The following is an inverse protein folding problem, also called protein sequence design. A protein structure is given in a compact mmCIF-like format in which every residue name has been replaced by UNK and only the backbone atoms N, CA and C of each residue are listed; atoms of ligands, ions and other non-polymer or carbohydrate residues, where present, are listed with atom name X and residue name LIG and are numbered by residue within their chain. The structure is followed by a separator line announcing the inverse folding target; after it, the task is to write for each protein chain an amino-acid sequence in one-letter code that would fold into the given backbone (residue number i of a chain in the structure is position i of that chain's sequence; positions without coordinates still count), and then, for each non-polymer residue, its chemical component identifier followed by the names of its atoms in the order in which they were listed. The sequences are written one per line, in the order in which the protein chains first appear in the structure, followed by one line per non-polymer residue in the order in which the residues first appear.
data_IF_708269871215
#
_entry.id   IF_708269871215
#
_cell.length_a   1.000
_cell.length_b   1.000
_cell.length_c   1.000
_cell.angle_alpha   90.00
_cell.angle_beta   90.00
_cell.angle_gamma   90.00
#
_symmetry.space_group_name_H-M   'P 1'
#
loop_
_entity.id
_entity.type
_entity.pdbx_description
1 polymer ?
#
# COMPACT_ATOMS: atom_id res chain seq x y z
N UNK A 1 -4.83 77.02 -13.78
CA UNK A 1 -4.67 76.75 -14.39
C UNK A 1 -3.71 76.51 -14.98
N UNK A 2 -2.48 75.73 -15.21
CA UNK A 2 -1.37 75.32 -15.47
C UNK A 2 -0.86 76.00 -16.67
N UNK A 3 -0.18 76.81 -17.64
CA UNK A 3 -0.21 76.95 -18.51
C UNK A 3 0.84 75.79 -19.43
N UNK A 4 0.40 74.96 -20.43
CA UNK A 4 0.55 74.17 -21.19
C UNK A 4 1.87 74.28 -21.83
N UNK A 5 2.49 75.63 -21.93
CA UNK A 5 3.82 75.73 -22.22
C UNK A 5 4.98 75.90 -21.90
N UNK A 6 4.82 75.62 -20.49
CA UNK A 6 6.09 75.47 -19.57
C UNK A 6 7.07 74.13 -19.58
N UNK A 7 6.59 73.19 -19.85
CA UNK A 7 7.19 71.76 -20.48
C UNK A 7 7.75 71.89 -21.52
N UNK A 8 9.49 71.71 -21.48
CA UNK A 8 10.36 71.50 -22.78
C UNK A 8 9.61 70.11 -23.56
N UNK A 9 9.17 69.80 -24.36
CA UNK A 9 8.79 68.22 -24.88
C UNK A 9 10.13 67.76 -24.75
N UNK A 10 10.14 66.52 -24.03
CA UNK A 10 10.96 65.45 -24.34
C UNK A 10 11.26 64.34 -25.09
N UNK A 11 12.29 64.25 -25.70
CA UNK A 11 11.86 62.96 -26.62
C UNK A 11 12.03 62.28 -26.18
N UNK A 12 11.28 60.63 -26.87
CA UNK A 12 11.14 59.32 -26.40
C UNK A 12 12.74 58.70 -25.81
N UNK A 13 13.49 59.26 -25.97
CA UNK A 13 14.70 58.50 -25.74
C UNK A 13 15.26 59.24 -24.50
N UNK A 14 15.10 60.73 -24.50
CA UNK A 14 15.09 61.54 -23.20
C UNK A 14 14.22 60.66 -22.03
N UNK A 15 13.22 60.82 -22.33
CA UNK A 15 12.14 60.32 -21.33
C UNK A 15 12.56 58.93 -20.77
N UNK A 16 12.74 57.90 -21.75
CA UNK A 16 13.40 56.29 -21.60
C UNK A 16 14.53 56.49 -20.72
N UNK A 17 15.14 57.71 -21.30
CA UNK A 17 16.89 57.11 -20.36
C UNK A 17 16.75 57.88 -18.41
N UNK A 18 15.46 59.37 -18.55
CA UNK A 18 15.41 59.63 -17.08
C UNK A 18 14.85 58.62 -16.28
N UNK A 19 13.66 57.89 -17.08
CA UNK A 19 13.22 56.42 -15.83
C UNK A 19 14.36 55.43 -15.91
N UNK A 20 14.94 55.17 -16.59
CA UNK A 20 15.90 54.44 -16.17
C UNK A 20 16.81 55.00 -15.12
N UNK A 21 17.99 55.89 -15.16
CA UNK A 21 18.19 56.62 -14.07
C UNK A 21 17.79 57.05 -13.09
N UNK A 22 16.38 57.37 -13.00
CA UNK A 22 15.32 57.00 -11.92
C UNK A 22 15.54 56.37 -11.11
N UNK A 23 15.12 54.87 -12.00
CA UNK A 23 14.88 52.91 -11.65
C UNK A 23 16.37 53.11 -11.14
N UNK A 24 17.24 53.38 -11.42
CA UNK A 24 18.88 53.05 -11.28
C UNK A 24 19.31 53.66 -9.81
N UNK A 25 18.67 55.14 -9.33
CA UNK A 25 18.39 55.58 -8.52
C UNK A 25 17.89 54.86 -6.79
N UNK A 26 16.77 54.68 -7.57
CA UNK A 26 15.62 54.40 -6.22
C UNK A 26 16.18 52.57 -5.94
N UNK A 27 16.85 51.51 -7.22
CA UNK A 27 17.08 50.68 -6.87
C UNK A 27 18.38 50.27 -6.94
N UNK A 28 19.31 50.64 -6.46
CA UNK A 28 21.32 50.53 -6.55
C UNK A 28 21.37 49.12 -6.47
N UNK A 29 20.70 48.52 -5.45
CA UNK A 29 21.21 46.84 -5.14
C UNK A 29 20.02 46.31 -5.59
N UNK A 30 20.50 44.76 -5.59
CA UNK A 30 19.44 44.01 -5.61
C UNK A 30 18.73 43.29 -4.01
N UNK A 31 17.66 43.23 -4.84
CA UNK A 31 16.69 42.87 -3.57
C UNK A 31 15.82 41.82 -3.46
N UNK A 32 15.28 41.14 -2.69
CA UNK A 32 14.51 39.72 -2.84
C UNK A 32 12.86 40.20 -2.89
N UNK A 33 12.67 39.35 -3.71
CA UNK A 33 11.35 39.04 -4.32
C UNK A 33 10.67 37.72 -4.11
N UNK A 34 9.31 37.74 -3.39
CA UNK A 34 8.72 36.33 -3.60
C UNK A 34 7.65 36.45 -4.30
N UNK A 35 7.16 35.16 -5.07
CA UNK A 35 6.17 35.32 -6.08
C UNK A 35 6.25 33.82 -6.57
N UNK A 36 4.89 33.37 -7.32
CA UNK A 36 4.87 31.69 -8.19
C UNK A 36 5.52 32.06 -9.43
N UNK A 37 6.26 31.14 -9.89
CA UNK A 37 6.58 31.24 -11.17
C UNK A 37 5.53 30.30 -11.94
N UNK A 38 5.82 31.11 -13.77
CA UNK A 38 4.09 31.07 -14.39
C UNK A 38 5.10 31.60 -15.67
N UNK A 39 4.69 30.63 -16.65
CA UNK A 39 4.99 30.78 -18.18
C UNK A 39 6.96 30.18 -18.44
N UNK A 40 7.21 29.33 -17.76
CA UNK A 40 8.46 28.89 -17.51
C UNK A 40 9.13 28.82 -18.97
N UNK A 41 10.11 29.14 -19.59
CA UNK A 41 10.59 28.92 -20.56
C UNK A 41 11.55 28.71 -21.04
N UNK A 42 12.68 27.95 -21.44
CA UNK A 42 14.32 27.90 -21.83
C UNK A 42 14.91 28.26 -23.21
N UNK A 43 15.41 28.99 -23.54
CA UNK A 43 15.81 29.16 -24.79
C UNK A 43 16.90 28.42 -25.07
N UNK A 44 17.13 28.60 -26.68
CA UNK A 44 18.03 27.78 -27.12
C UNK A 44 19.78 27.89 -26.46
N UNK A 45 20.52 29.06 -26.35
CA UNK A 45 21.25 29.72 -25.56
C UNK A 45 21.66 29.06 -24.17
N UNK A 46 20.20 28.84 -23.47
CA UNK A 46 20.58 28.33 -22.28
C UNK A 46 19.72 29.12 -21.34
N UNK A 47 19.72 30.85 -21.75
CA UNK A 47 18.66 31.36 -20.45
C UNK A 47 17.68 30.64 -20.57
N UNK A 48 16.73 31.03 -19.03
CA UNK A 48 15.67 30.77 -18.67
C UNK A 48 14.70 32.53 -18.30
N UNK A 49 13.47 32.05 -19.18
CA UNK A 49 12.33 33.47 -19.12
C UNK A 49 11.16 32.90 -18.10
N UNK A 50 11.10 33.61 -17.53
CA UNK A 50 9.33 33.30 -16.55
C UNK A 50 9.33 34.47 -16.49
N UNK A 51 7.51 34.83 -16.20
CA UNK A 51 6.50 35.42 -15.28
C UNK A 51 6.77 34.98 -13.61
N UNK A 52 7.29 36.09 -12.59
CA UNK A 52 6.97 35.95 -11.56
C UNK A 52 5.49 36.45 -11.49
N UNK A 53 4.91 36.00 -10.52
CA UNK A 53 3.49 36.37 -10.39
C UNK A 53 2.91 36.26 -9.14
N UNK A 54 1.94 37.34 -8.52
CA UNK A 54 1.37 37.36 -7.51
C UNK A 54 0.02 36.54 -7.69
N UNK A 55 -0.25 35.36 -7.10
CA UNK A 55 -1.85 34.70 -7.27
C UNK A 55 -2.87 35.34 -7.04
N UNK A 56 -3.94 35.55 -7.43
CA UNK A 56 -5.40 36.14 -7.24
C UNK A 56 -5.92 34.91 -6.16
N UNK A 57 -6.09 35.39 -4.97
CA UNK A 57 -7.00 34.54 -3.75
C UNK A 57 -8.25 33.72 -4.70
N UNK A 58 -9.02 34.44 -5.36
CA UNK A 58 -10.25 33.78 -6.26
C UNK A 58 -10.05 33.00 -7.23
N UNK A 59 -9.96 31.91 -7.46
CA UNK A 59 -9.74 31.21 -8.55
C UNK A 59 -10.24 31.28 -9.89
N UNK A 60 -9.42 31.30 -10.96
CA UNK A 60 -9.45 32.12 -12.36
C UNK A 60 -9.80 33.72 -12.44
N UNK A 61 -9.26 34.27 -11.47
CA UNK A 61 -8.96 35.56 -11.94
C UNK A 61 -7.20 35.85 -12.16
N UNK A 62 -7.40 36.84 -13.40
CA UNK A 62 -5.65 37.44 -13.54
C UNK A 62 -4.97 37.53 -12.26
N UNK A 63 -3.65 37.44 -12.11
CA UNK A 63 -2.93 37.29 -11.28
C UNK A 63 -2.82 38.74 -10.21
N UNK A 64 -2.93 39.29 -9.41
CA UNK A 64 -2.50 40.38 -8.72
C UNK A 64 -1.37 41.32 -9.41
N UNK A 65 -0.43 40.85 -9.33
CA UNK A 65 0.72 41.64 -10.09
C UNK A 65 2.17 40.38 -10.95
N UNK A 66 2.35 40.74 -12.10
CA UNK A 66 3.42 40.41 -12.75
C UNK A 66 4.50 41.07 -13.12
N UNK A 67 5.55 40.33 -12.92
CA UNK A 67 7.04 41.03 -13.75
C UNK A 67 7.92 39.84 -14.11
N UNK A 68 8.13 39.67 -15.21
CA UNK A 68 9.26 39.05 -16.12
C UNK A 68 10.30 39.26 -15.43
N UNK A 69 10.99 37.77 -15.61
CA UNK A 69 12.03 37.75 -14.99
C UNK A 69 13.21 36.74 -15.81
N UNK A 70 14.29 37.27 -16.10
CA UNK A 70 15.40 36.40 -16.58
C UNK A 70 16.48 36.00 -16.02
N UNK A 71 16.88 34.27 -15.99
CA UNK A 71 18.20 33.92 -15.55
C UNK A 71 18.79 34.00 -16.53
N UNK A 72 19.96 34.53 -16.37
CA UNK A 72 20.93 33.92 -17.43
C UNK A 72 21.82 33.09 -17.40
N UNK A 73 22.39 32.25 -18.08
CA UNK A 73 22.76 30.79 -18.62
C UNK A 73 24.20 31.08 -17.75
N UNK A 74 25.16 31.97 -17.36
CA UNK A 74 25.79 32.19 -16.47
C UNK A 74 25.54 32.28 -14.75
N UNK A 75 24.50 31.85 -14.27
CA UNK A 75 23.99 32.04 -13.30
C UNK A 75 22.87 30.94 -13.10
N UNK A 76 22.59 30.30 -14.26
CA UNK A 76 21.48 29.14 -14.35
C UNK A 76 22.26 28.25 -13.52
N UNK A 77 23.40 27.67 -14.02
CA UNK A 77 23.86 26.48 -13.51
C UNK A 77 24.41 26.92 -11.91
N UNK A 78 24.54 27.88 -11.40
CA UNK A 78 24.42 27.86 -9.91
C UNK A 78 23.53 27.94 -9.05
N UNK A 79 22.22 28.44 -9.90
CA UNK A 79 21.20 28.43 -9.47
C UNK A 79 20.58 27.27 -9.08
N UNK A 80 20.76 26.06 -10.05
CA UNK A 80 20.11 24.84 -10.55
C UNK A 80 20.81 24.08 -9.26
N UNK A 81 22.24 24.06 -9.25
CA UNK A 81 22.86 23.46 -8.84
C UNK A 81 22.31 23.84 -6.89
N UNK A 82 22.78 24.87 -6.43
CA UNK A 82 21.62 25.18 -4.96
C UNK A 82 20.71 24.59 -4.66
N UNK A 83 19.70 24.36 -5.83
CA UNK A 83 18.34 24.24 -5.57
C UNK A 83 18.79 22.38 -5.64
N UNK A 84 19.36 22.01 -6.42
CA UNK A 84 19.77 20.10 -6.48
C UNK A 84 20.09 20.10 -5.11
N UNK A 85 21.14 20.59 -4.81
CA UNK A 85 21.96 20.45 -3.12
C UNK A 85 20.83 20.26 -1.81
N UNK A 86 19.91 21.28 -2.45
CA UNK A 86 19.27 21.62 -1.40
C UNK A 86 17.40 20.63 -0.69
N UNK A 87 17.69 20.21 -1.80
CA UNK A 87 16.61 19.66 -2.14
C UNK A 87 15.80 18.95 -3.76
N UNK A 88 17.12 18.48 -4.75
CA UNK A 88 17.06 18.31 -5.76
C UNK A 88 15.59 19.10 -6.07
N UNK A 89 15.48 20.09 -6.40
CA UNK A 89 14.56 21.08 -6.53
C UNK A 89 14.77 21.32 -8.48
N UNK A 90 13.76 21.58 -8.99
CA UNK A 90 13.98 22.24 -10.39
C UNK A 90 13.22 23.46 -10.61
N UNK A 91 13.21 24.56 -11.34
CA UNK A 91 12.16 25.70 -11.41
C UNK A 91 11.37 25.15 -12.62
N UNK A 92 10.08 25.11 -12.45
CA UNK A 92 9.00 24.69 -12.88
C UNK A 92 7.55 25.68 -12.44
N UNK A 93 6.82 25.88 -13.41
CA UNK A 93 5.30 26.59 -13.26
C UNK A 93 4.78 26.51 -11.97
N UNK A 94 4.27 27.03 -11.24
CA UNK A 94 3.58 26.86 -10.36
C UNK A 94 4.35 27.11 -8.31
N UNK A 95 6.08 26.51 -8.73
CA UNK A 95 7.02 26.92 -7.79
C UNK A 95 6.88 28.61 -7.38
N UNK A 96 6.14 28.14 -5.49
CA UNK A 96 6.76 29.48 -5.38
C UNK A 96 8.06 29.18 -4.89
N UNK A 97 8.78 30.77 -5.05
CA UNK A 97 10.23 30.77 -5.05
C UNK A 97 10.22 31.92 -4.29
N UNK A 98 11.39 32.68 -3.60
CA UNK A 98 12.08 33.71 -3.32
C UNK A 98 13.47 34.01 -3.98
N UNK A 99 13.85 35.05 -4.99
CA UNK A 99 14.64 35.29 -5.68
C UNK A 99 15.01 36.50 -5.56
N UNK A 100 16.85 36.65 -5.77
CA UNK A 100 17.76 37.67 -5.60
C UNK A 100 17.53 38.37 -6.87
N UNK A 101 16.57 39.25 -7.06
CA UNK A 101 16.70 40.22 -8.34
C UNK A 101 17.57 41.40 -8.25
N UNK A 102 17.70 41.98 -9.68
CA UNK A 102 18.09 43.23 -9.87
C UNK A 102 17.13 43.88 -11.30
N UNK A 103 17.08 44.83 -10.68
CA UNK A 103 15.62 45.93 -11.57
C UNK A 103 16.44 46.09 -13.09
N UNK A 104 16.22 45.84 -14.00
CA UNK A 104 16.64 46.39 -15.40
C UNK A 104 15.62 46.47 -16.40
N UNK A 105 16.05 48.09 -16.51
CA UNK A 105 14.64 48.49 -17.53
C UNK A 105 16.24 48.44 -18.99
N UNK A 106 15.08 48.19 -19.94
CA UNK A 106 15.79 48.67 -21.33
C UNK A 106 15.20 49.42 -22.25
N UNK A 107 15.74 50.70 -22.48
CA UNK A 107 15.32 51.98 -22.82
C UNK A 107 14.83 51.53 -24.19
N UNK A 108 15.34 51.14 -25.29
CA UNK A 108 14.82 50.94 -26.93
C UNK A 108 13.32 50.36 -27.03
N UNK A 109 13.07 49.25 -26.01
CA UNK A 109 11.80 48.56 -26.02
C UNK A 109 10.84 49.19 -24.96
N UNK A 110 11.54 50.05 -23.82
CA UNK A 110 10.24 50.32 -22.07
C UNK A 110 10.06 49.24 -21.55
N UNK A 111 11.14 47.90 -21.68
CA UNK A 111 10.45 46.91 -21.18
C UNK A 111 11.09 46.98 -19.77
N UNK A 112 10.25 46.55 -18.56
CA UNK A 112 10.99 46.43 -17.24
C UNK A 112 11.07 45.13 -16.86
N UNK A 113 12.43 44.60 -16.55
CA UNK A 113 12.67 42.51 -16.29
C UNK A 113 13.02 42.92 -15.28
N UNK A 114 13.36 41.89 -14.38
CA UNK A 114 13.84 41.66 -13.70
C UNK A 114 14.99 40.52 -13.99
N UNK A 115 16.51 40.84 -13.57
CA UNK A 115 17.12 39.76 -14.06
C UNK A 115 17.69 39.14 -12.24
N UNK A 116 17.54 37.56 -12.07
CA UNK A 116 17.55 37.06 -11.26
C UNK A 116 19.19 36.74 -11.11
N UNK A 117 19.80 36.46 -9.81
CA UNK A 117 20.71 35.90 -9.56
C UNK A 117 21.37 35.15 -8.51
N UNK A 118 20.17 34.70 -7.94
CA UNK A 118 20.35 33.89 -6.64
C UNK A 118 18.70 33.80 -6.31
N UNK A 119 18.54 32.40 -5.65
CA UNK A 119 17.40 31.67 -4.47
C UNK A 119 17.32 31.36 -3.94
N UNK A 120 16.57 31.26 -2.74
CA UNK A 120 16.40 31.26 -1.56
C UNK A 120 15.65 29.78 -1.49
N UNK A 121 16.37 28.29 -1.44
CA UNK A 121 15.90 27.53 -1.64
C UNK A 121 15.08 26.98 -0.25
N UNK A 122 15.18 27.48 0.80
CA UNK A 122 14.54 27.30 2.04
C UNK A 122 13.27 27.64 2.00
N UNK A 123 13.05 28.73 1.41
CA UNK A 123 11.98 29.64 1.39
C UNK A 123 10.41 28.41 0.44
N UNK A 124 11.09 28.22 -0.16
CA UNK A 124 10.26 26.95 -1.25
C UNK A 124 10.20 25.84 -1.09
N UNK A 125 11.15 25.07 0.06
CA UNK A 125 10.77 24.02 0.29
C UNK A 125 9.44 24.11 2.05
N UNK A 126 9.90 25.32 2.34
CA UNK A 126 8.74 25.80 3.36
C UNK A 126 7.37 25.72 3.36
N UNK A 127 7.14 26.72 1.88
CA UNK A 127 6.29 26.70 1.37
C UNK A 127 5.95 25.02 0.62
N UNK A 128 6.68 24.66 0.44
CA UNK A 128 6.10 23.10 -0.31
C UNK A 128 5.57 22.50 1.05
N UNK A 129 6.41 22.56 2.00
CA UNK A 129 5.53 21.68 3.69
C UNK A 129 4.30 22.60 4.00
N UNK A 130 4.21 23.58 3.87
CA UNK A 130 3.18 24.06 4.16
C UNK A 130 1.66 23.50 3.48
N UNK A 131 2.00 23.50 2.22
CA UNK A 131 0.56 23.26 1.03
C UNK A 131 0.39 21.88 1.29
N UNK A 132 1.63 20.95 1.92
CA UNK A 132 1.16 19.68 1.78
C UNK A 132 0.58 19.39 3.36
N UNK A 133 1.00 20.17 3.98
CA UNK A 133 0.36 19.96 5.74
C UNK A 133 -1.08 20.64 5.74
N UNK A 134 -1.14 21.85 4.86
CA UNK A 134 -3.01 22.28 4.08
C UNK A 134 -4.01 20.94 3.70
N UNK A 135 -3.12 20.38 2.71
CA UNK A 135 -3.79 19.14 1.52
C UNK A 135 -4.22 18.38 2.60
N UNK A 136 -3.17 17.79 3.58
CA UNK A 136 -3.28 16.63 4.57
C UNK A 136 -4.16 17.21 6.02
N UNK A 137 -4.13 17.82 6.23
CA UNK A 137 -5.68 18.59 7.29
C UNK A 137 -6.97 18.71 6.30
N UNK A 138 -7.03 18.99 4.93
CA UNK A 138 -7.86 19.36 4.26
C UNK A 138 -8.51 17.63 3.82
N UNK A 139 -7.98 16.39 3.59
CA UNK A 139 -8.18 15.20 3.46
C UNK A 139 -8.54 14.34 4.99
N UNK A 140 -7.80 14.72 5.99
CA UNK A 140 -8.46 14.25 7.18
C UNK A 140 -9.34 14.85 7.54
N UNK A 141 -10.27 16.21 7.35
CA UNK A 141 -11.36 16.46 7.81
C UNK A 141 -12.53 16.04 6.87
N UNK A 142 -12.35 15.60 5.76
CA UNK A 142 -13.01 14.93 4.81
C UNK A 142 -12.92 13.60 4.84
N UNK A 143 -12.65 13.07 5.77
CA UNK A 143 -12.52 11.66 5.97
C UNK A 143 -11.84 10.63 4.67
N UNK A 144 -11.01 11.25 3.78
CA UNK A 144 -10.69 10.39 2.99
C UNK A 144 -8.95 9.55 3.65
N UNK A 145 -8.71 10.38 4.21
CA UNK A 145 -7.00 9.67 4.42
C UNK A 145 -7.11 8.30 5.20
N UNK A 146 -8.03 8.25 5.74
CA UNK A 146 -8.25 6.55 6.49
C UNK A 146 -9.03 5.71 5.52
N UNK A 147 -9.83 6.36 4.41
CA UNK A 147 -10.59 5.95 3.82
C UNK A 147 -10.11 4.60 2.95
N UNK A 148 -8.88 4.77 1.95
CA UNK A 148 -8.19 3.35 1.71
C UNK A 148 -7.72 2.33 2.38
N UNK A 149 -7.17 3.09 3.73
CA UNK A 149 -6.64 2.26 4.60
C UNK A 149 -7.53 1.12 5.25
N UNK A 150 -9.15 1.64 5.36
CA UNK A 150 -10.03 0.73 5.98
C UNK A 150 -10.36 -0.25 5.59
N UNK A 151 -9.93 -0.59 4.04
CA UNK A 151 -10.46 -1.65 2.66
C UNK A 151 -9.66 -2.77 3.55
N UNK A 152 -10.55 -4.03 3.79
CA UNK A 152 -9.81 -4.94 3.68
C UNK A 152 -8.93 -6.03 2.61
N UNK A 153 -8.07 -5.80 2.83
CA UNK A 153 -7.01 -6.91 2.00
C UNK A 153 -7.82 -8.47 1.79
N UNK A 154 -7.73 -8.44 0.31
CA UNK A 154 -8.01 -10.05 0.24
C UNK A 154 -7.09 -10.92 0.48
N UNK A 155 -7.15 -11.84 1.47
CA UNK A 155 -6.58 -12.95 1.69
C UNK A 155 -6.31 -14.72 1.23
N UNK A 156 -6.09 -14.62 0.51
CA UNK A 156 -4.55 -14.24 -0.20
C UNK A 156 -4.86 -13.26 -1.66
N UNK A 157 -3.90 -11.77 -1.77
CA UNK A 157 -3.82 -11.33 -2.49
C UNK A 157 -3.56 -11.49 -3.84
N UNK A 158 -4.07 -12.46 -4.58
CA UNK A 158 -3.10 -12.95 -6.10
C UNK A 158 -3.66 -12.25 -7.25
N UNK A 159 -5.04 -11.28 -7.39
CA UNK A 159 -4.89 -10.74 -8.64
C UNK A 159 -4.16 -8.89 -7.76
N UNK A 160 -3.14 -8.96 -8.56
CA UNK A 160 -2.72 -7.23 -8.64
C UNK A 160 -2.48 -6.74 -9.77
N UNK A 161 -3.31 -5.27 -9.73
CA UNK A 161 -3.13 -4.16 -10.22
C UNK A 161 -1.81 -3.33 -10.52
N UNK A 162 -0.83 -3.16 -11.47
CA UNK A 162 0.14 -2.48 -11.30
C UNK A 162 0.26 -1.43 -11.93
N UNK A 163 0.29 0.14 -11.29
CA UNK A 163 0.47 1.10 -12.56
C UNK A 163 2.15 1.48 -11.96
N UNK A 164 2.95 1.50 -12.75
CA UNK A 164 4.28 1.87 -13.49
C UNK A 164 4.45 2.18 -14.42
N UNK A 165 5.82 2.78 -14.90
CA UNK A 165 5.54 2.73 -16.21
C UNK A 165 6.95 1.68 -16.51
N UNK A 166 6.12 1.04 -17.48
CA UNK A 166 6.60 -0.66 -17.90
C UNK A 166 8.25 -0.36 -18.42
N UNK A 167 8.90 -1.37 -18.56
CA UNK A 167 10.10 -1.23 -18.69
C UNK A 167 11.32 -0.75 -18.11
N UNK A 168 10.77 -0.10 -16.71
CA UNK A 168 11.49 0.99 -15.84
C UNK A 168 12.04 0.15 -15.10
N UNK A 169 13.27 0.54 -14.24
CA UNK A 169 13.93 -0.97 -13.41
C UNK A 169 12.85 -0.92 -11.81
N UNK A 170 12.18 -0.28 -11.94
CA UNK A 170 11.15 -0.29 -10.54
C UNK A 170 9.74 -1.32 -11.44
N UNK A 171 9.57 -1.40 -12.46
CA UNK A 171 9.04 -2.29 -13.10
C UNK A 171 9.85 -4.07 -12.89
N UNK A 172 10.78 -3.54 -13.65
CA UNK A 172 11.73 -4.83 -13.48
C UNK A 172 12.07 -5.67 -11.83
N UNK A 173 12.24 -4.24 -11.05
CA UNK A 173 12.76 -5.28 -9.56
C UNK A 173 11.21 -5.71 -9.45
N UNK A 174 10.06 -5.03 -9.30
CA UNK A 174 9.12 -5.95 -8.66
C UNK A 174 8.61 -7.26 -9.38
N UNK A 175 8.59 -6.89 -10.77
CA UNK A 175 7.84 -7.74 -11.73
C UNK A 175 8.82 -9.04 -11.21
N UNK A 176 10.24 -8.83 -11.17
CA UNK A 176 11.44 -9.90 -10.58
C UNK A 176 11.34 -11.04 -9.70
N UNK A 177 10.84 -10.07 -8.37
CA UNK A 177 10.48 -10.64 -6.72
C UNK A 177 9.49 -11.03 -6.66
N UNK A 178 8.34 -10.58 -7.64
CA UNK A 178 6.63 -11.54 -7.67
C UNK A 178 7.02 -12.80 -8.56
N UNK A 179 7.76 -12.36 -9.68
CA UNK A 179 7.71 -14.18 -10.55
C UNK A 179 9.04 -14.96 -9.62
N UNK A 180 9.97 -14.65 -8.55
CA UNK A 180 10.82 -15.55 -8.44
C UNK A 180 10.19 -16.19 -6.99
N UNK A 181 8.83 -15.37 -6.41
CA UNK A 181 8.31 -15.98 -5.42
C UNK A 181 7.78 -17.50 -5.10
N UNK A 182 7.16 -17.73 -6.67
CA UNK A 182 7.02 -19.55 -7.44
C UNK A 182 5.44 -19.31 -6.75
N UNK A 183 4.92 -18.05 -6.43
CA UNK A 183 3.61 -18.10 -6.58
C UNK A 183 2.28 -17.43 -7.62
N UNK A 184 1.24 -17.76 -7.91
CA UNK A 184 0.65 -17.78 -9.31
C UNK A 184 0.22 -16.74 -9.16
N UNK A 185 0.69 -15.35 -8.94
CA UNK A 185 0.43 -14.02 -9.36
C UNK A 185 -0.24 -13.64 -10.53
N UNK A 186 -1.18 -13.18 -10.54
CA UNK A 186 -2.34 -12.74 -11.96
C UNK A 186 -1.87 -11.03 -11.66
N UNK A 187 -1.06 -10.73 -12.31
CA UNK A 187 -0.21 -8.98 -12.82
C UNK A 187 -1.02 -8.38 -13.99
N UNK A 188 -1.88 -7.52 -13.80
CA UNK A 188 -2.78 -6.85 -14.81
C UNK A 188 -1.48 -5.04 -14.55
N UNK A 189 -0.78 -5.00 -15.85
CA UNK A 189 -0.12 -3.66 -15.85
C UNK A 189 -0.65 -2.76 -16.76
N UNK A 190 -0.28 -1.52 -16.22
CA UNK A 190 -1.19 -0.18 -16.82
C UNK A 190 0.56 0.29 -17.26
N UNK A 191 0.75 1.06 -18.59
CA UNK A 191 1.77 1.59 -18.53
C UNK A 191 1.21 2.63 -18.19
N UNK A 192 1.97 3.59 -17.38
CA UNK A 192 2.03 4.99 -17.02
C UNK A 192 3.09 5.59 -16.58
N UNK A 193 3.25 7.16 -17.56
CA UNK A 193 4.27 7.54 -16.90
C UNK A 193 4.03 8.25 -15.50
N UNK A 194 5.32 8.39 -14.67
CA UNK A 194 5.16 8.67 -13.43
C UNK A 194 5.64 9.59 -13.31
N UNK A 195 6.21 10.36 -14.16
CA UNK A 195 7.51 11.82 -14.12
C UNK A 195 6.71 12.45 -15.03
N UNK A 196 6.99 13.74 -14.68
CA UNK A 196 6.55 14.86 -15.94
C UNK A 196 4.92 15.17 -15.83
N UNK A 197 4.85 16.37 -16.95
CA UNK A 197 3.31 17.05 -16.65
C UNK A 197 2.21 16.43 -16.64
N UNK A 198 2.18 15.10 -17.66
CA UNK A 198 0.92 14.69 -17.88
C UNK A 198 0.84 13.42 -16.97
N UNK A 199 1.85 12.98 -15.76
CA UNK A 199 2.00 11.70 -14.79
C UNK A 199 0.85 12.25 -13.88
N UNK A 200 0.22 13.24 -13.47
CA UNK A 200 -0.56 13.07 -12.57
C UNK A 200 -1.84 12.62 -13.18
N UNK A 201 -2.62 12.91 -14.59
CA UNK A 201 -3.67 12.24 -15.19
C UNK A 201 -3.25 10.85 -15.49
N UNK A 202 -2.14 10.53 -16.30
CA UNK A 202 -1.68 8.83 -16.24
C UNK A 202 -2.37 8.30 -15.38
N UNK A 203 -1.71 8.57 -14.14
CA UNK A 203 -1.96 7.96 -12.91
C UNK A 203 -3.70 7.88 -12.13
N UNK A 204 -4.06 9.02 -12.59
CA UNK A 204 -5.87 8.81 -11.95
C UNK A 204 -6.15 7.94 -12.86
N UNK A 205 -5.78 8.00 -14.50
CA UNK A 205 -6.54 6.87 -15.50
C UNK A 205 -6.19 5.90 -14.81
N UNK A 206 -4.99 5.13 -15.13
CA UNK A 206 -4.31 3.90 -15.01
C UNK A 206 -5.30 3.51 -13.73
N UNK A 207 -5.29 4.09 -12.32
CA UNK A 207 -5.83 3.67 -11.55
C UNK A 207 -7.39 3.11 -10.98
N UNK A 208 -8.22 4.27 -11.67
CA UNK A 208 -9.58 4.25 -12.54
C UNK A 208 -9.86 2.45 -13.22
N UNK A 209 -8.74 2.30 -14.51
CA UNK A 209 -8.88 1.62 -15.47
C UNK A 209 -8.78 -0.26 -14.71
N UNK A 210 -7.68 -0.18 -14.00
CA UNK A 210 -7.26 -1.63 -12.86
C UNK A 210 -8.33 -2.04 -12.38
N UNK A 211 -8.73 -0.81 -11.71
CA UNK A 211 -9.82 -0.92 -10.38
C UNK A 211 -11.10 -1.60 -11.17
N UNK A 212 -11.56 -0.92 -12.33
CA UNK A 212 -12.72 -1.65 -12.76
C UNK A 212 -12.75 -2.86 -13.27
N UNK A 213 -11.05 -3.81 -13.03
CA UNK A 213 -11.00 -5.06 -13.23
C UNK A 213 -10.78 -5.90 -12.35
N UNK A 214 -11.21 -5.27 -11.22
CA UNK A 214 -11.72 -5.64 -9.86
C UNK A 214 -10.37 -6.65 -8.89
N UNK A 215 -9.23 -6.26 -8.86
CA UNK A 215 -8.04 -6.46 -8.50
C UNK A 215 -8.02 -6.76 -6.83
N UNK A 216 -7.24 -7.63 -6.36
CA UNK A 216 -7.24 -7.45 -4.61
C UNK A 216 -6.73 -6.37 -4.30
N UNK A 217 -5.44 -5.90 -5.40
CA UNK A 217 -4.75 -5.12 -4.36
C UNK A 217 -4.44 -4.12 -6.01
N UNK A 218 -4.44 -2.92 -5.83
CA UNK A 218 -3.82 -2.30 -6.71
C UNK A 218 -1.98 -1.84 -6.53
N UNK A 219 -0.59 -2.05 -7.19
CA UNK A 219 0.37 -1.61 -6.27
C UNK A 219 0.69 -0.31 -7.28
N UNK A 220 0.91 0.88 -6.84
CA UNK A 220 1.79 2.39 -7.46
C UNK A 220 3.13 2.31 -7.22
N UNK A 221 3.63 1.75 -7.73
CA UNK A 221 5.39 1.94 -7.71
C UNK A 221 5.85 2.92 -8.92
N UNK A 222 7.19 3.29 -8.50
CA UNK A 222 8.06 4.59 -9.16
C UNK A 222 9.46 3.72 -8.44
N UNK A 223 10.41 4.13 -9.61
CA UNK A 223 11.38 3.67 -9.51
C UNK A 223 12.33 5.16 -9.27
N UNK A 224 13.63 4.79 -8.43
CA UNK A 224 14.60 6.04 -8.03
C UNK A 224 14.82 7.05 -9.30
N UNK A 225 14.10 8.04 -8.71
CA UNK A 225 14.40 9.42 -9.60
C UNK A 225 14.44 10.86 -8.58
N UNK A 226 14.13 12.05 -9.14
CA UNK A 226 14.66 13.16 -8.61
C UNK A 226 13.53 13.31 -7.37
N UNK A 227 13.95 14.28 -6.24
CA UNK A 227 12.58 14.65 -5.66
C UNK A 227 11.59 15.44 -5.93
N UNK A 228 12.11 16.32 -7.55
CA UNK A 228 11.10 16.62 -8.10
C UNK A 228 9.85 16.47 -8.74
N UNK A 229 10.16 14.72 -9.28
CA UNK A 229 9.33 13.93 -9.73
C UNK A 229 8.45 13.47 -8.17
N UNK A 230 8.61 13.87 -6.61
CA UNK A 230 8.04 13.00 -5.67
C UNK A 230 6.78 13.72 -5.71
N UNK A 231 6.40 15.31 -6.45
CA UNK A 231 5.94 16.43 -6.17
C UNK A 231 3.91 15.80 -6.83
N UNK A 232 4.41 14.98 -8.01
CA UNK A 232 3.30 14.44 -8.50
C UNK A 232 2.34 13.45 -7.50
N UNK A 233 3.02 12.87 -6.77
CA UNK A 233 1.93 11.95 -5.59
C UNK A 233 1.83 12.85 -4.56
N UNK A 234 2.05 14.12 -4.34
CA UNK A 234 1.70 15.58 -3.54
C UNK A 234 0.83 15.88 -4.02
N UNK A 235 0.31 15.62 -5.29
CA UNK A 235 -0.89 16.03 -5.40
C UNK A 235 -2.54 15.67 -5.05
N UNK A 236 -3.62 16.94 -5.16
CA UNK A 236 -4.68 16.47 -4.27
C UNK A 236 -5.59 15.70 -5.26
N UNK A 237 -5.08 15.22 -6.30
CA UNK A 237 -5.76 14.97 -7.28
C UNK A 237 -5.84 13.46 -7.46
N UNK A 238 -4.25 12.81 -7.08
CA UNK A 238 -4.16 11.56 -6.95
C UNK A 238 -4.16 11.35 -6.11
N UNK A 239 -4.19 11.76 -4.50
CA UNK A 239 -4.59 11.07 -2.99
C UNK A 239 -6.36 11.38 -3.16
N UNK A 240 -7.22 12.28 -4.04
CA UNK A 240 -8.60 12.24 -3.90
C UNK A 240 -9.00 10.52 -4.99
N UNK A 241 -8.03 10.20 -5.72
CA UNK A 241 -8.23 9.05 -6.79
C UNK A 241 -7.97 8.07 -6.23
N UNK A 242 -6.98 7.86 -5.45
CA UNK A 242 -6.62 6.62 -3.92
C UNK A 242 -7.87 6.87 -3.02
N UNK A 243 -7.94 7.59 -2.74
CA UNK A 243 -9.26 7.89 -1.33
C UNK A 243 -10.61 7.00 -2.27
N UNK A 244 -10.79 7.65 -3.47
CA UNK A 244 -12.09 6.98 -4.00
C UNK A 244 -12.27 5.83 -4.66
N UNK A 245 -10.77 5.04 -4.62
CA UNK A 245 -11.07 3.60 -4.88
C UNK A 245 -11.68 2.64 -3.90
N UNK A 246 -12.21 1.57 -4.53
CA UNK A 246 -12.90 0.33 -4.06
C UNK A 246 -11.97 -0.52 -3.55
N UNK A 247 -10.58 -0.10 -3.90
CA UNK A 247 -9.54 -1.72 -3.98
C UNK A 247 -8.41 -1.23 -3.33
N UNK A 248 -7.75 -1.73 -2.28
CA UNK A 248 -6.73 -1.33 -1.31
C UNK A 248 -5.64 -0.82 -2.79
N UNK A 249 -4.98 0.22 -2.26
CA UNK A 249 -4.31 1.00 -2.99
C UNK A 249 -2.29 0.88 -2.17
N UNK A 250 -1.29 0.12 -2.66
CA UNK A 250 -0.11 -0.42 -1.90
C UNK A 250 1.06 0.28 -2.49
N UNK A 251 1.69 1.28 -2.53
CA UNK A 251 2.50 2.49 -2.89
C UNK A 251 3.63 1.91 -2.63
N UNK A 252 4.72 2.09 -3.69
CA UNK A 252 6.44 1.49 -3.43
C UNK A 252 6.85 2.99 -3.96
N UNK A 253 6.40 4.16 -3.75
CA UNK A 253 7.01 5.10 -4.69
C UNK A 253 8.57 5.43 -4.14
N UNK A 254 8.90 5.32 -2.47
CA UNK A 254 10.23 5.35 -2.40
C UNK A 254 10.78 6.78 -1.80
N UNK A 255 11.13 7.08 -0.56
CA UNK A 255 12.15 7.74 0.39
C UNK A 255 12.08 7.51 1.55
N UNK A 256 12.91 6.98 2.41
CA UNK A 256 12.68 6.84 3.89
C UNK A 256 12.90 7.73 4.78
N UNK A 257 12.73 9.02 4.02
CA UNK A 257 12.58 10.17 5.14
C UNK A 257 11.12 11.36 4.72
N UNK A 258 10.61 10.93 3.64
CA UNK A 258 9.90 11.64 3.26
C UNK A 258 8.44 11.31 2.14
N UNK A 259 7.70 10.99 3.17
CA UNK A 259 6.20 10.23 2.57
C UNK A 259 5.37 11.04 1.73
N UNK A 260 5.12 10.98 0.36
CA UNK A 260 4.13 11.43 -0.42
C UNK A 260 2.64 11.00 0.20
N UNK A 261 2.06 12.52 -0.21
CA UNK A 261 0.65 12.67 0.12
C UNK A 261 -0.39 11.15 0.05
N UNK A 262 0.15 10.80 -1.34
CA UNK A 262 -0.28 9.35 -1.93
C UNK A 262 -0.09 8.54 -0.84
N UNK A 263 1.30 8.20 -0.38
CA UNK A 263 1.53 7.24 0.61
C UNK A 263 0.99 7.17 1.93
N UNK A 264 0.46 8.46 2.43
CA UNK A 264 -0.40 9.05 3.36
C UNK A 264 -1.84 8.75 3.21
N UNK A 265 -2.26 8.28 1.70
CA UNK A 265 -4.20 7.86 1.72
C UNK A 265 -3.81 6.89 1.32
N UNK A 266 -2.83 6.24 1.07
CA UNK A 266 -2.89 4.48 0.85
C UNK A 266 -3.36 3.44 1.62
N UNK A 267 -3.48 2.99 1.51
CA UNK A 267 -3.96 1.73 2.15
C UNK A 267 -2.42 0.95 3.59
N UNK A 268 -1.22 0.68 2.16
CA UNK A 268 -0.03 0.47 3.12
C UNK A 268 1.26 1.24 2.21
N UNK A 269 1.62 1.89 2.89
CA UNK A 269 3.27 2.83 2.21
C UNK A 269 4.61 1.69 2.52
N UNK A 270 5.05 1.63 1.18
CA UNK A 270 6.74 0.66 1.30
C UNK A 270 7.40 1.54 0.51
N UNK A 271 8.64 1.81 1.12
CA UNK A 271 10.35 2.30 0.77
C UNK A 271 10.29 1.57 -0.75
N UNK A 272 9.79 0.98 -1.38
CA UNK A 272 10.69 0.84 -2.69
C UNK A 272 9.72 -0.10 -3.30
N UNK A 273 9.72 -0.53 -4.56
CA UNK A 273 9.05 -1.11 -5.44
C UNK A 273 9.21 -2.60 -4.88
N UNK A 274 10.51 -3.05 -4.77
CA UNK A 274 10.77 -4.67 -3.88
C UNK A 274 10.15 -4.79 -2.45
N UNK A 275 9.81 -3.73 -1.95
CA UNK A 275 9.60 -3.79 -0.49
C UNK A 275 8.15 -3.80 -1.03
N UNK A 276 7.34 -3.31 -1.53
CA UNK A 276 5.78 -3.54 -1.98
C UNK A 276 5.56 -5.12 -2.31
N UNK A 277 6.49 -5.46 -3.07
CA UNK A 277 6.33 -6.70 -3.66
C UNK A 277 6.37 -7.57 -2.89
N UNK A 278 7.47 -7.73 -2.02
CA UNK A 278 7.75 -8.69 -0.76
C UNK A 278 6.83 -8.49 0.72
N UNK A 279 5.95 -7.45 0.25
CA UNK A 279 4.40 -7.69 1.29
C UNK A 279 3.84 -7.97 0.90
N UNK A 280 3.06 -7.76 -0.85
CA UNK A 280 2.31 -9.09 -1.55
C UNK A 280 2.74 -10.44 -1.31
N UNK A 281 3.81 -10.81 -1.38
CA UNK A 281 4.62 -12.14 -1.46
C UNK A 281 4.31 -12.60 0.40
N UNK A 282 4.39 -12.29 1.03
CA UNK A 282 4.06 -12.26 2.37
C UNK A 282 2.89 -12.32 2.77
N UNK A 283 2.30 -11.89 2.36
CA UNK A 283 0.66 -12.15 2.85
C UNK A 283 0.28 -13.48 1.94
N UNK A 284 0.98 -14.07 0.96
CA UNK A 284 0.83 -15.31 0.92
C UNK A 284 1.35 -16.26 1.01
N UNK A 285 2.44 -15.93 1.79
CA UNK A 285 3.03 -16.85 2.42
C UNK A 285 2.14 -17.21 3.56
N UNK A 286 2.08 -16.17 4.70
CA UNK A 286 1.54 -16.20 5.65
C UNK A 286 0.19 -17.04 5.40
N UNK A 287 -0.49 -17.06 4.39
CA UNK A 287 -2.00 -17.75 3.94
C UNK A 287 -1.56 -18.92 3.38
N UNK A 288 -0.55 -19.62 2.94
CA UNK A 288 -0.06 -20.94 2.91
C UNK A 288 0.23 -21.69 4.00
N UNK A 289 0.82 -20.67 5.26
CA UNK A 289 1.31 -21.18 6.33
C UNK A 289 0.12 -21.74 7.25
N UNK A 290 -0.89 -20.83 7.01
CA UNK A 290 -2.17 -20.80 7.93
C UNK A 290 -2.45 -22.47 7.44
N UNK A 291 -2.88 -22.03 5.89
CA UNK A 291 -3.17 -23.61 5.52
C UNK A 291 -2.54 -24.59 5.89
N UNK A 292 -1.56 -25.23 6.25
CA UNK A 292 -0.67 -26.01 6.15
C UNK A 292 -0.70 -26.47 7.87
N UNK A 293 -1.00 -25.09 8.90
CA UNK A 293 -1.43 -25.65 10.01
C UNK A 293 -2.34 -25.94 10.19
N UNK A 294 -3.35 -25.68 9.25
CA UNK A 294 -5.01 -26.25 9.39
C UNK A 294 -4.84 -27.78 9.19
N UNK A 295 -4.31 -28.16 7.82
CA UNK A 295 -3.80 -29.29 7.65
C UNK A 295 -3.76 -30.14 8.21
N UNK A 296 -2.53 -29.87 8.89
CA UNK A 296 -1.54 -30.53 10.20
C UNK A 296 -2.52 -30.72 11.52
N UNK A 297 -3.53 -29.92 12.09
CA UNK A 297 -4.44 -30.44 13.06
C UNK A 297 -5.35 -31.26 12.26
N UNK A 298 -5.83 -31.18 11.30
CA UNK A 298 -6.84 -31.91 10.71
C UNK A 298 -6.06 -33.44 10.81
N UNK A 299 -4.97 -33.57 9.88
CA UNK A 299 -4.69 -34.82 10.18
C UNK A 299 -4.21 -35.41 11.54
N UNK A 300 -3.96 -34.76 12.71
CA UNK A 300 -3.77 -34.62 13.89
C UNK A 300 -5.15 -35.47 14.77
N UNK A 301 -6.35 -34.58 14.57
CA UNK A 301 -7.18 -34.60 15.32
C UNK A 301 -7.68 -36.01 14.44
N UNK A 302 -7.44 -36.03 13.51
CA UNK A 302 -8.02 -37.40 12.37
C UNK A 302 -7.79 -39.11 13.25
N UNK A 303 -6.25 -38.80 13.61
CA UNK A 303 -5.29 -39.85 14.12
C UNK A 303 -5.82 -40.19 15.27
N UNK A 304 -5.97 -38.82 16.21
CA UNK A 304 -6.51 -39.30 17.64
C UNK A 304 -7.54 -40.05 17.25
N UNK A 305 -8.82 -39.75 16.89
CA UNK A 305 -9.74 -40.25 16.94
C UNK A 305 -9.78 -41.64 16.09
N UNK A 306 -9.53 -41.79 15.51
CA UNK A 306 -8.83 -43.53 15.19
C UNK A 306 -8.25 -44.27 15.99
N UNK A 307 -7.50 -43.68 16.65
CA UNK A 307 -6.96 -44.11 17.81
C UNK A 307 -7.49 -44.40 18.70
N UNK A 308 -8.02 -43.65 19.43
CA UNK A 308 -9.03 -43.94 20.13
C UNK A 308 -10.28 -45.04 20.01
N UNK A 309 -10.21 -45.18 18.64
CA UNK A 309 -11.77 -46.19 18.18
C UNK A 309 -11.32 -47.23 18.52
N UNK A 310 -10.00 -47.76 17.74
CA UNK A 310 -9.13 -48.98 18.11
C UNK A 310 -9.14 -49.29 19.35
N UNK A 311 -8.82 -48.33 20.03
CA UNK A 311 -8.50 -48.66 21.54
C UNK A 311 -9.92 -49.10 22.20
N UNK A 312 -11.16 -48.76 21.60
CA UNK A 312 -12.24 -49.17 22.51
C UNK A 312 -12.96 -50.45 21.87
N UNK A 313 -12.44 -50.39 20.49
CA UNK A 313 -12.67 -51.70 19.66
C UNK A 313 -12.49 -52.58 20.32
N UNK A 314 -10.96 -52.53 20.52
CA UNK A 314 -9.90 -54.03 21.40
C UNK A 314 -10.66 -53.35 23.18
N UNK A 315 -11.02 -52.51 23.72
CA UNK A 315 -11.22 -53.32 24.86
C UNK A 315 -12.10 -53.90 24.98
N UNK A 316 -13.24 -53.49 23.81
CA UNK A 316 -15.15 -54.35 23.45
C UNK A 316 -14.65 -55.46 23.58
N UNK A 317 -13.76 -56.32 22.66
CA UNK A 317 -13.19 -57.30 22.00
C UNK A 317 -13.15 -58.05 23.20
N UNK A 318 -11.75 -57.36 23.91
CA UNK A 318 -11.02 -58.30 25.27
C UNK A 318 -12.19 -58.53 26.22
N UNK A 319 -13.54 -57.85 26.55
CA UNK A 319 -14.60 -57.75 27.68
C UNK A 319 -15.36 -58.82 26.75
N UNK A 320 -15.81 -59.03 25.72
CA UNK A 320 -16.32 -59.61 25.22
C UNK A 320 -16.14 -61.21 25.27
N UNK A 321 -14.28 -61.84 25.19
CA UNK A 321 -14.16 -62.77 24.99
C UNK A 321 -13.59 -63.07 26.35
N UNK A 322 -13.89 -62.33 27.69
CA UNK A 322 -13.36 -62.52 29.17
C UNK A 322 -15.23 -63.20 29.60
N UNK A 323 -15.99 -62.16 28.88
CA UNK A 323 -16.91 -62.42 29.68
C UNK A 323 -17.81 -63.92 28.93
N UNK A 324 -18.07 -64.67 27.85
CA UNK A 324 -17.82 -65.66 27.01
C UNK A 324 -17.04 -66.50 27.82
N UNK A 325 -15.86 -66.46 28.30
CA UNK A 325 -15.28 -67.56 28.42
C UNK A 325 -15.35 -67.44 29.79
N UNK A 326 -15.33 -66.78 30.72
CA UNK A 326 -16.38 -66.79 31.91
C UNK A 326 -17.67 -67.59 32.09
N UNK A 327 -18.54 -67.22 31.31
CA UNK A 327 -19.88 -67.73 30.95
C UNK A 327 -19.76 -69.74 30.63
N UNK A 328 -19.09 -69.97 29.68
CA UNK A 328 -18.65 -71.18 29.61
C UNK A 328 -18.00 -71.61 30.84
N UNK A 329 -16.99 -71.37 31.44
CA UNK A 329 -16.54 -71.86 32.45
C UNK A 329 -17.61 -72.19 33.83
N UNK A 330 -18.57 -71.33 34.08
CA UNK A 330 -19.31 -71.05 34.71
C UNK A 330 -21.11 -72.18 34.57
N UNK A 331 -20.47 -72.65 32.69
CA UNK A 331 -21.87 -73.58 32.91
C UNK A 331 -21.07 -74.74 32.94
N UNK A 332 -19.86 -74.92 32.14
CA UNK A 332 -18.65 -76.12 32.65
C UNK A 332 -19.18 -77.05 33.93
N UNK A 333 -18.90 -75.46 35.24
CA UNK A 333 -18.84 -76.20 36.17
C UNK A 333 -20.79 -76.21 36.72
N UNK A 334 -21.25 -75.68 36.61
CA UNK A 334 -23.06 -76.14 36.46
C UNK A 334 -23.07 -77.66 36.22
N UNK A 335 -22.78 -77.93 34.74
CA UNK A 335 -22.82 -78.85 34.74
C UNK A 335 -21.56 -80.29 35.15
N UNK A 336 -20.99 -80.02 35.48
CA UNK A 336 -19.85 -81.00 36.37
C UNK A 336 -20.55 -81.20 37.92
N UNK A 337 -21.53 -79.99 38.19
CA UNK A 337 -22.07 -80.21 39.63
C UNK A 337 -23.30 -80.85 39.27
N UNK A 338 -23.92 -81.19 38.43
CA UNK A 338 -25.42 -81.56 37.67
C UNK A 338 -24.70 -83.10 37.71
N UNK A 339 -23.75 -83.39 36.79
CA UNK A 339 -23.11 -84.85 36.65
C UNK A 339 -22.83 -85.36 37.84
N UNK A 340 -22.05 -84.77 39.00
CA UNK A 340 -21.85 -85.12 39.98
C UNK A 340 -23.04 -85.76 41.06
N UNK A 341 -24.14 -84.78 41.27
CA UNK A 341 -25.41 -84.75 41.40
C UNK A 341 -26.51 -86.32 40.99
N UNK A 342 -25.97 -86.56 39.69
CA UNK A 342 -26.94 -87.86 39.15
C UNK A 342 -25.96 -88.93 39.43
N UNK A 343 -25.06 -88.85 39.19
CA UNK A 343 -23.70 -89.97 39.47
C UNK A 343 -24.41 -90.43 41.27
N UNK A 344 -24.31 -89.29 41.86
CA UNK A 344 -24.37 -89.67 43.72
C UNK A 344 -25.95 -89.99 44.13
N UNK A 345 -26.93 -89.60 42.93
CA UNK A 345 -27.98 -89.89 43.57
C UNK A 345 -28.92 -91.13 43.11
N UNK A 346 -28.10 -91.52 41.15
CA UNK A 346 -28.56 -92.38 41.13
C UNK A 346 -28.30 -94.01 41.70
N UNK A 347 -27.74 -94.16 41.84
CA UNK A 347 -27.19 -95.46 42.63
C UNK A 347 -28.16 -95.28 43.74
N UNK A 348 -28.48 -94.64 44.76
CA UNK A 348 -28.91 -94.67 45.96
C UNK A 348 -30.74 -94.69 45.11
N UNK A 349 -30.81 -94.23 44.12
CA UNK A 349 -32.52 -94.50 44.10
C UNK A 349 -32.93 -95.46 44.00
N UNK A 350 -31.24 -96.09 42.77
CA UNK A 350 -32.12 -97.69 42.30
C UNK A 350 -31.46 -98.83 43.01
N UNK A 351 -30.94 -98.79 44.34
CA UNK A 351 -31.19 -99.67 45.74
C UNK A 351 -32.46 -99.78 46.10
N UNK A 352 -32.65 -98.19 46.21
CA UNK A 352 -34.21 -98.24 47.27
C UNK A 352 -35.22 -99.11 46.23
N UNK A 353 -35.23 -98.67 45.06
CA UNK A 353 -35.84 -99.20 43.76
C UNK A 353 -36.06 -100.90 44.29
N UNK A 354 -34.66 -101.12 44.35
CA UNK A 354 -34.23 -102.80 44.37
C UNK A 354 -35.13 -103.12 45.32
N UNK A 355 -34.39 -102.37 46.55
CA UNK A 355 -35.18 -103.02 47.92
C UNK A 355 -36.85 -102.70 48.08
N UNK A 356 -37.39 -102.02 47.13
CA UNK A 356 -38.92 -102.04 47.49
C UNK A 356 -39.56 -103.04 46.30
N UNK A 357 -38.79 -103.46 45.69
CA UNK A 357 -38.93 -104.32 44.65
C UNK A 357 -39.07 -105.83 45.36
N UNK A 358 -37.49 -106.25 46.23
CA UNK A 358 -37.57 -107.03 46.84
C UNK A 358 -38.84 -107.59 47.66
N UNK A 359 -39.17 -106.25 48.95
CA UNK A 359 -39.79 -106.26 49.66
C UNK A 359 -41.49 -106.27 49.20
N UNK A 360 -42.15 -105.84 48.08
CA UNK A 360 -42.97 -106.49 47.09
C UNK A 360 -42.93 -107.66 46.36
N UNK A 361 -41.67 -108.36 46.38
CA UNK A 361 -41.65 -109.93 46.07
C UNK A 361 -41.90 -110.61 47.24
N UNK A 362 -41.43 -110.21 48.35
CA UNK A 362 -41.69 -111.13 49.36
C UNK A 362 -42.66 -111.07 49.68
N UNK A 363 -43.73 -109.49 49.90
CA UNK A 363 -44.76 -109.52 50.33
C UNK A 363 -46.15 -110.61 49.34
N UNK A 364 -44.98 -110.67 48.37
CA UNK A 364 -45.90 -111.18 47.15
C UNK A 364 -45.80 -113.27 47.61
N UNK A 365 -44.86 -113.76 48.10
CA UNK A 365 -44.61 -114.78 48.17
C UNK A 365 -45.25 -115.50 49.86
N UNK A 366 -45.81 -114.49 50.36
CA UNK A 366 -45.98 -114.48 51.66
C UNK A 366 -48.00 -114.89 51.96
N UNK A 367 -48.19 -114.72 50.53
CA UNK A 367 -49.42 -115.03 50.30
C UNK A 367 -49.68 -116.14 49.50
#
# INVERSE_FOLDING_TARGET
MVNPNEFSALSISELSSLIKDGLDTLFPEKFWVEGQISNFKTSRPGHCYFDLIEPNDEPGQPPTAVLNVALWQSKRNQVEKVLTDSGNLTLSNDLQVRVLVGLNFYPPSGRLNLIMDQIDPSFTLGQLAIEREKLLQQLLDEGLLEKNASLPVAFPPIRIGLVTSVGSAAHADFITEISNSGFGFNVLEHDTRVQGESAVTEIISGLKILSSHNPDVIALIRGGGSSADLSIFDSESVARAIAGLNCPVFTGIGHEIDRSVADEVAHSAYKTPTACANALISNVQEFVDELSKLKQSICERTRSVIDQELRFQNETSLRLTKAVLSTLLRTEDKFNEIAKRVSRSAPIHLERQSERLTELEHRLRVR
#
